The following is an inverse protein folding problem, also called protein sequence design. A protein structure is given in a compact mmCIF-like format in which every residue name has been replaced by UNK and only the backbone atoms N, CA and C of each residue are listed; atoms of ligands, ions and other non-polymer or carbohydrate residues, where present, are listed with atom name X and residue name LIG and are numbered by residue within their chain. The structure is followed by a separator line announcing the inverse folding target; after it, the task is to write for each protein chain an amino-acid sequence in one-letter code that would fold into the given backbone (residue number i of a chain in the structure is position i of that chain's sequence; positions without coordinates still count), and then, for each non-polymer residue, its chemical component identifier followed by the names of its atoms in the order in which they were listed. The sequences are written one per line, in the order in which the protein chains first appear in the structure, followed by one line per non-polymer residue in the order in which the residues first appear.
data_IF_529775401852
#
_entry.id   IF_529775401852
#
_cell.length_a   1.000
_cell.length_b   1.000
_cell.length_c   1.000
_cell.angle_alpha   90.00
_cell.angle_beta   90.00
_cell.angle_gamma   90.00
#
_symmetry.space_group_name_H-M   'P 1'
#
loop_
_entity.id
_entity.type
_entity.pdbx_description
1 polymer ?
#
# COMPACT_ATOMS: atom_id res chain seq x y z
N UNK A 1 -54.11 59.94 50.01
CA UNK A 1 -53.33 59.51 50.95
C UNK A 1 -52.56 58.42 50.46
N UNK A 2 -51.44 58.29 50.18
CA UNK A 2 -50.13 56.99 50.52
C UNK A 2 -49.38 57.16 49.52
N UNK A 3 -48.17 58.07 50.36
CA UNK A 3 -46.47 57.36 50.76
C UNK A 3 -46.33 55.96 49.48
N UNK A 4 -44.94 55.73 49.28
CA UNK A 4 -44.23 56.39 49.34
C UNK A 4 -42.99 55.30 48.55
N UNK A 5 -41.36 55.74 48.18
CA UNK A 5 -40.13 55.37 48.30
C UNK A 5 -40.19 55.36 46.61
N UNK A 6 -38.76 55.78 45.96
CA UNK A 6 -37.75 55.88 46.24
C UNK A 6 -36.87 54.33 46.10
N UNK A 7 -35.88 54.54 45.10
CA UNK A 7 -34.70 53.63 44.93
C UNK A 7 -34.13 53.86 43.69
N UNK A 8 -32.70 54.66 43.74
CA UNK A 8 -31.49 55.07 43.16
C UNK A 8 -30.91 53.38 42.25
N UNK A 9 -30.81 53.18 41.22
CA UNK A 9 -30.09 52.18 40.54
C UNK A 9 -28.89 52.59 39.97
N UNK A 10 -27.70 52.84 39.91
CA UNK A 10 -26.51 53.39 39.10
C UNK A 10 -26.26 52.80 38.28
N UNK A 11 -25.54 53.63 36.97
CA UNK A 11 -24.72 53.47 35.44
C UNK A 11 -23.83 51.81 35.70
N UNK A 12 -24.08 50.99 34.35
CA UNK A 12 -23.17 50.27 34.30
C UNK A 12 -23.36 50.02 32.76
N UNK A 13 -22.10 50.98 32.06
CA UNK A 13 -22.13 50.74 30.29
C UNK A 13 -21.45 49.33 29.98
N UNK A 14 -22.17 48.35 29.94
CA UNK A 14 -20.65 47.32 29.45
C UNK A 14 -20.62 47.74 27.78
N UNK A 15 -19.47 47.80 27.43
CA UNK A 15 -18.88 47.52 26.16
C UNK A 15 -18.58 46.40 25.64
N UNK A 16 -19.64 46.06 24.93
CA UNK A 16 -19.71 44.87 24.15
C UNK A 16 -18.67 44.98 23.12
N UNK A 17 -17.14 44.51 23.31
CA UNK A 17 -16.30 44.44 21.97
C UNK A 17 -16.70 43.26 21.09
N UNK A 18 -16.24 42.85 19.55
CA UNK A 18 -16.73 42.10 18.91
C UNK A 18 -15.16 40.95 19.39
N UNK A 19 -15.84 39.64 19.59
CA UNK A 19 -14.49 38.75 19.71
C UNK A 19 -14.19 37.82 18.48
N UNK A 20 -13.42 38.61 17.84
CA UNK A 20 -12.56 37.88 16.70
C UNK A 20 -11.98 36.28 16.95
N UNK A 21 -13.25 35.78 16.44
CA UNK A 21 -12.78 34.17 16.86
C UNK A 21 -11.38 33.60 15.35
N UNK A 22 -10.11 33.75 15.59
CA UNK A 22 -9.17 33.03 14.48
C UNK A 22 -9.36 32.11 14.56
N UNK A 23 -9.59 31.39 13.20
CA UNK A 23 -10.09 30.06 13.25
C UNK A 23 -8.48 29.37 12.79
N UNK A 24 -7.79 28.73 13.44
CA UNK A 24 -6.79 28.07 13.64
C UNK A 24 -7.06 27.21 12.44
N UNK A 25 -6.76 27.17 11.41
CA UNK A 25 -6.38 26.13 10.12
C UNK A 25 -5.20 25.35 10.77
N UNK A 26 -5.85 24.03 11.15
CA UNK A 26 -4.36 22.77 10.79
C UNK A 26 -4.09 22.40 9.91
N UNK A 27 -2.58 22.71 9.60
CA UNK A 27 -2.28 21.87 8.20
C UNK A 27 -2.20 20.32 8.79
N UNK A 28 -2.88 19.20 8.15
CA UNK A 28 -3.03 17.93 8.69
C UNK A 28 -1.83 17.92 6.94
N UNK A 29 -0.61 17.31 7.32
CA UNK A 29 0.54 17.16 7.55
C UNK A 29 0.15 16.18 5.86
N UNK A 30 0.63 16.49 4.57
CA UNK A 30 0.46 16.15 3.14
C UNK A 30 0.87 14.61 3.38
N UNK A 31 -0.27 14.05 3.47
CA UNK A 31 -0.15 12.16 3.66
C UNK A 31 -0.12 11.63 1.86
N UNK A 32 0.73 10.70 1.06
CA UNK A 32 0.48 10.28 0.21
C UNK A 32 -0.02 8.96 0.31
N UNK A 33 -0.89 9.11 -0.46
CA UNK A 33 -2.14 7.91 -0.32
C UNK A 33 -1.70 7.01 -1.77
N UNK A 34 -1.60 5.86 -1.59
CA UNK A 34 -1.51 4.96 -2.82
C UNK A 34 -2.07 3.56 -2.55
N UNK A 35 -3.18 3.52 -3.45
CA UNK A 35 -4.13 1.73 -3.46
C UNK A 35 -2.99 1.09 -3.45
N UNK A 36 -3.56 -0.40 -3.21
CA UNK A 36 -2.99 -1.49 -3.13
C UNK A 36 -2.77 -1.78 -4.80
N UNK A 37 -1.77 -2.52 -4.97
CA UNK A 37 -1.47 -2.94 -6.64
C UNK A 37 -1.67 -1.63 -7.27
N UNK A 38 -1.49 -0.37 -6.78
CA UNK A 38 -1.71 0.44 -7.98
C UNK A 38 -0.62 1.43 -8.19
N UNK A 39 0.05 2.18 -9.07
CA UNK A 39 0.25 3.33 -9.27
C UNK A 39 0.11 4.52 -9.15
N UNK A 40 0.33 5.75 -8.68
CA UNK A 40 0.68 7.02 -8.51
C UNK A 40 1.57 7.69 -8.95
N UNK A 41 1.34 8.42 -10.16
CA UNK A 41 2.31 10.12 -10.27
C UNK A 41 2.28 10.87 -9.36
N UNK A 42 3.31 11.46 -9.14
CA UNK A 42 3.57 12.99 -8.03
C UNK A 42 4.72 13.82 -9.18
N UNK A 43 4.37 14.77 -9.01
CA UNK A 43 5.22 16.43 -9.74
C UNK A 43 5.90 16.66 -8.20
N UNK A 44 7.14 16.42 -8.22
CA UNK A 44 8.02 17.27 -7.61
C UNK A 44 8.22 18.37 -7.76
N UNK A 45 7.98 19.74 -6.64
CA UNK A 45 8.75 21.16 -6.74
C UNK A 45 9.76 21.27 -7.15
N UNK A 46 10.74 20.28 -7.13
CA UNK A 46 11.77 20.31 -7.26
C UNK A 46 12.69 19.42 -8.02
N UNK A 47 14.01 19.55 -8.78
CA UNK A 47 14.85 18.46 -9.31
C UNK A 47 14.83 17.25 -7.89
N UNK A 48 14.70 15.54 -8.03
CA UNK A 48 15.14 14.98 -7.42
C UNK A 48 15.89 14.08 -7.88
N UNK A 49 17.03 13.67 -7.17
CA UNK A 49 18.06 12.48 -7.53
C UNK A 49 18.21 11.37 -6.73
N UNK A 50 17.91 11.60 -6.10
CA UNK A 50 17.18 10.49 -4.79
C UNK A 50 16.38 10.02 -4.11
N UNK A 51 15.82 8.97 -4.31
CA UNK A 51 14.36 8.54 -3.16
C UNK A 51 14.54 7.46 -2.30
N UNK A 52 14.38 7.84 -1.03
CA UNK A 52 14.13 6.69 0.27
C UNK A 52 12.63 5.81 0.87
N UNK A 53 13.10 4.79 0.39
CA UNK A 53 11.19 4.52 1.15
C UNK A 53 11.76 3.35 2.41
N UNK A 54 10.88 3.88 3.53
CA UNK A 54 11.41 3.17 4.45
C UNK A 54 11.25 1.82 4.84
N UNK A 55 10.25 1.21 4.29
CA UNK A 55 9.70 0.05 4.04
C UNK A 55 9.05 -0.26 2.39
N UNK A 56 10.35 -0.94 1.53
CA UNK A 56 10.05 -1.44 0.13
C UNK A 56 8.66 -2.29 0.05
N UNK A 57 8.94 -3.21 1.26
CA UNK A 57 7.90 -4.16 1.22
C UNK A 57 6.08 -3.63 0.96
N UNK A 58 5.91 -2.36 1.48
CA UNK A 58 4.50 -1.65 1.88
C UNK A 58 4.24 -0.93 0.45
N UNK A 59 5.31 -0.27 -0.21
CA UNK A 59 5.49 0.95 -1.27
C UNK A 59 6.62 0.78 -2.17
N UNK A 60 6.91 1.42 -3.30
CA UNK A 60 8.32 1.49 -3.85
C UNK A 60 8.08 2.37 -4.56
N UNK A 61 8.61 2.90 -5.45
CA UNK A 61 8.81 4.58 -6.10
C UNK A 61 10.12 4.38 -7.15
N UNK A 62 10.01 5.09 -7.80
CA UNK A 62 10.79 5.21 -8.92
C UNK A 62 10.72 6.54 -9.45
N UNK A 63 11.98 7.06 -9.93
CA UNK A 63 11.97 8.21 -10.81
C UNK A 63 11.76 8.10 -12.18
N UNK A 64 10.40 8.92 -12.72
CA UNK A 64 10.45 8.77 -14.48
C UNK A 64 11.66 9.69 -14.90
N UNK A 65 11.71 10.91 -14.66
CA UNK A 65 12.78 11.86 -14.78
C UNK A 65 13.13 12.48 -13.61
N UNK A 66 13.47 13.77 -13.54
CA UNK A 66 14.18 14.80 -12.01
C UNK A 66 12.72 15.40 -11.32
N UNK A 67 11.68 15.38 -12.12
CA UNK A 67 10.16 15.90 -11.66
C UNK A 67 9.32 15.05 -11.13
N UNK A 68 9.33 13.85 -11.96
CA UNK A 68 8.55 13.00 -11.82
C UNK A 68 8.61 11.55 -11.00
N UNK A 69 7.53 11.76 -9.84
CA UNK A 69 7.53 10.43 -9.01
C UNK A 69 6.60 9.59 -9.77
N UNK A 70 6.83 8.23 -9.73
CA UNK A 70 5.69 6.93 -9.94
C UNK A 70 5.94 6.21 -8.83
N UNK A 71 5.31 6.08 -7.69
CA UNK A 71 4.66 5.48 -6.32
C UNK A 71 3.92 4.52 -6.68
N UNK A 72 4.20 3.16 -6.22
CA UNK A 72 3.45 2.04 -6.52
C UNK A 72 3.20 1.39 -4.94
N UNK A 73 1.89 1.04 -5.02
CA UNK A 73 1.61 0.26 -3.60
C UNK A 73 2.03 -0.94 -3.73
N UNK A 74 2.46 -2.04 -3.14
CA UNK A 74 2.21 -3.34 -3.00
C UNK A 74 1.84 -4.10 -1.86
N UNK A 75 1.92 -3.81 -0.46
CA UNK A 75 1.24 -3.89 0.19
C UNK A 75 0.30 -3.30 1.54
N UNK A 76 -0.41 -3.30 2.47
CA UNK A 76 -1.35 -2.47 3.24
C UNK A 76 -0.02 -2.22 4.31
N UNK A 77 -0.08 -1.13 4.38
CA UNK A 77 0.60 -0.56 5.50
C UNK A 77 0.68 1.04 5.83
N UNK A 78 1.57 1.88 6.43
CA UNK A 78 1.93 2.96 6.18
C UNK A 78 3.84 2.72 6.24
N UNK A 79 4.48 3.45 5.65
CA UNK A 79 6.03 4.09 5.83
C UNK A 79 6.09 5.26 5.37
N UNK A 80 7.53 6.04 5.45
CA UNK A 80 7.67 7.21 5.09
C UNK A 80 8.33 7.14 3.00
N UNK A 81 7.98 8.43 2.95
CA UNK A 81 9.02 8.68 1.29
C UNK A 81 9.29 10.02 1.70
N UNK A 82 11.04 9.41 1.43
CA UNK A 82 11.99 10.92 1.71
C UNK A 82 12.90 10.60 -0.23
N UNK A 83 12.45 12.29 -0.45
CA UNK A 83 12.94 12.45 -1.69
C UNK A 83 14.23 13.77 -1.55
N UNK A 84 15.22 13.20 -1.90
CA UNK A 84 16.21 14.17 -1.73
C UNK A 84 16.92 14.87 -3.48
N UNK A 85 17.38 16.17 -3.33
CA UNK A 85 17.89 16.96 -4.48
C UNK A 85 19.47 16.32 -4.78
N UNK A 86 20.35 16.55 -5.75
CA UNK A 86 21.64 16.51 -5.85
C UNK A 86 22.61 16.99 -5.15
N UNK A 87 22.38 17.54 -4.06
CA UNK A 87 22.89 17.89 -2.75
C UNK A 87 22.79 17.10 -1.48
N UNK A 88 22.16 16.19 -1.86
CA UNK A 88 21.54 15.61 -0.71
C UNK A 88 20.55 16.23 0.30
N UNK A 89 19.83 17.33 -0.28
CA UNK A 89 18.73 18.13 0.95
C UNK A 89 17.54 17.71 0.74
N UNK A 90 16.41 17.60 1.48
CA UNK A 90 15.21 17.33 1.57
C UNK A 90 14.39 18.24 0.76
N UNK A 91 13.62 17.28 -0.24
CA UNK A 91 12.85 18.17 -1.08
C UNK A 91 11.42 17.93 -0.39
N UNK A 92 10.95 16.63 -0.21
CA UNK A 92 9.98 16.12 0.65
C UNK A 92 10.31 14.94 1.96
N UNK A 93 9.54 14.96 2.70
CA UNK A 93 9.53 13.72 3.66
C UNK A 93 8.51 13.76 3.96
N UNK A 94 7.34 12.83 3.98
CA UNK A 94 6.03 12.43 4.24
C UNK A 94 5.52 11.24 4.46
N UNK A 95 4.75 11.13 5.34
CA UNK A 95 3.97 9.25 5.72
C UNK A 95 3.63 9.19 3.79
N UNK A 96 3.44 7.85 3.74
CA UNK A 96 3.24 6.64 2.37
C UNK A 96 2.05 6.17 3.17
N UNK A 97 1.00 6.03 3.13
CA UNK A 97 -0.33 4.96 3.43
C UNK A 97 -0.42 3.97 2.35
N UNK A 98 -0.80 2.84 2.14
CA UNK A 98 -1.40 1.96 0.66
C UNK A 98 -2.46 1.64 1.53
N UNK A 99 -3.67 2.15 0.69
CA UNK A 99 -4.84 1.99 1.48
C UNK A 99 -5.47 0.12 0.39
N UNK A 100 -6.65 0.09 0.77
CA UNK A 100 -7.39 -0.60 0.40
C UNK A 100 -7.87 0.29 -1.00
N UNK A 101 -8.16 -0.34 -2.60
CA UNK A 101 -8.67 0.14 -3.41
C UNK A 101 -10.19 0.38 -3.25
N UNK A 102 -10.39 1.27 -3.48
CA UNK A 102 -11.67 2.23 -3.31
C UNK A 102 -12.84 1.85 -3.98
N UNK A 103 -12.72 1.53 -5.12
CA UNK A 103 -13.13 1.69 -6.26
C UNK A 103 -13.50 -0.38 -6.68
N UNK A 104 -14.62 -0.71 -6.67
CA UNK A 104 -15.17 -1.93 -7.12
C UNK A 104 -15.20 -3.40 -6.12
N UNK A 105 -14.05 -2.99 -4.77
CA UNK A 105 -13.29 -3.89 -4.24
C UNK A 105 -14.57 -4.45 -3.10
N UNK A 106 -15.21 -5.34 -3.10
CA UNK A 106 -15.93 -5.80 -1.89
C UNK A 106 -15.28 -7.04 -1.05
N UNK A 107 -15.06 -6.73 0.41
CA UNK A 107 -14.68 -7.82 1.10
C UNK A 107 -15.44 -8.76 1.44
N UNK A 108 -16.13 -9.71 1.57
CA UNK A 108 -16.62 -10.79 2.31
C UNK A 108 -16.02 -11.98 3.71
N UNK A 109 -16.38 -11.29 4.97
CA UNK A 109 -16.18 -12.38 5.87
C UNK A 109 -16.76 -13.74 6.18
N UNK A 110 -16.30 -14.37 6.41
CA UNK A 110 -17.28 -15.75 6.80
C UNK A 110 -16.68 -16.31 8.09
N UNK A 111 -16.79 -15.79 9.08
CA UNK A 111 -16.23 -16.05 10.66
C UNK A 111 -14.86 -15.30 10.24
N UNK A 112 -14.05 -15.75 10.83
CA UNK A 112 -12.36 -15.05 10.72
C UNK A 112 -11.70 -15.27 9.35
N UNK A 113 -12.82 -16.19 8.31
CA UNK A 113 -12.50 -16.29 6.87
C UNK A 113 -12.51 -14.73 6.27
N UNK A 114 -11.71 -13.85 5.27
CA UNK A 114 -11.54 -13.10 4.72
C UNK A 114 -11.56 -13.40 3.19
N UNK A 115 -11.95 -12.95 2.13
CA UNK A 115 -12.58 -13.30 1.44
C UNK A 115 -12.77 -11.41 0.24
N UNK A 116 -11.71 -11.64 -0.87
CA UNK A 116 -12.09 -10.00 -1.52
C UNK A 116 -12.59 -10.88 -2.92
N UNK A 117 -13.18 -9.65 -3.37
CA UNK A 117 -14.32 -9.57 -4.94
C UNK A 117 -13.70 -8.46 -5.30
N UNK A 118 -13.44 -8.83 -7.05
CA UNK A 118 -13.41 -7.12 -7.67
C UNK A 118 -14.56 -7.29 -8.34
N UNK A 119 -15.58 -6.19 -8.83
CA UNK A 119 -16.93 -6.03 -8.81
C UNK A 119 -16.97 -5.18 -10.38
N UNK A 120 -16.94 -5.38 -11.29
CA UNK A 120 -17.05 -4.26 -12.43
C UNK A 120 -18.13 -5.32 -13.58
N UNK A 121 -18.79 -5.41 -14.12
CA UNK A 121 -20.13 -4.83 -13.18
C UNK A 121 -20.51 -6.20 -11.89
N UNK A 122 -20.08 -7.79 -12.71
CA UNK A 122 -20.43 -8.85 -11.77
C UNK A 122 -19.09 -8.97 -10.95
N UNK A 123 -19.01 -9.36 -9.97
CA UNK A 123 -18.31 -10.11 -9.03
C UNK A 123 -17.34 -11.28 -9.15
N UNK A 124 -16.05 -10.99 -9.91
CA UNK A 124 -15.03 -11.83 -9.52
C UNK A 124 -14.04 -12.09 -8.45
N UNK A 125 -13.76 -13.33 -7.97
CA UNK A 125 -12.91 -13.35 -6.54
C UNK A 125 -11.31 -12.80 -7.48
N UNK A 126 -10.69 -11.93 -6.30
CA UNK A 126 -9.43 -11.73 -6.66
C UNK A 126 -8.81 -12.18 -5.14
N UNK A 127 -7.32 -11.87 -5.16
CA UNK A 127 -6.28 -12.49 -4.19
C UNK A 127 -5.76 -11.29 -3.99
N UNK A 128 -6.16 -10.95 -2.55
CA UNK A 128 -5.70 -9.52 -2.08
C UNK A 128 -4.82 -9.62 -0.96
N UNK A 129 -3.56 -9.45 -0.24
CA UNK A 129 -2.77 -9.51 0.97
C UNK A 129 -3.74 -9.32 1.91
N UNK A 130 -3.97 -10.32 3.17
CA UNK A 130 -4.63 -10.32 4.15
C UNK A 130 -6.21 -11.34 3.92
N UNK A 131 -6.25 -11.68 2.81
CA UNK A 131 -7.69 -12.66 2.55
C UNK A 131 -7.42 -14.41 3.67
N UNK A 132 -8.27 -15.07 3.62
CA UNK A 132 -7.56 -16.05 3.87
C UNK A 132 -6.96 -17.51 2.97
N UNK A 133 -5.91 -18.22 3.58
CA UNK A 133 -4.53 -18.29 2.91
C UNK A 133 -5.85 -19.44 2.32
N UNK A 134 -6.49 -20.06 2.15
CA UNK A 134 -6.76 -21.44 1.19
C UNK A 134 -7.54 -20.11 -0.25
N UNK A 135 -8.26 -19.44 0.07
CA UNK A 135 -8.63 -18.23 -1.05
C UNK A 135 -7.58 -18.20 -1.86
N UNK A 136 -6.52 -17.06 -1.28
CA UNK A 136 -5.68 -15.93 -1.80
C UNK A 136 -4.84 -17.16 -2.64
N UNK A 137 -4.15 -18.63 -2.07
CA UNK A 137 -3.42 -19.59 -2.76
C UNK A 137 -4.37 -20.43 -3.74
N UNK A 138 -5.54 -20.51 -3.98
CA UNK A 138 -5.84 -21.09 -4.82
C UNK A 138 -6.37 -19.93 -5.87
N UNK A 139 -6.63 -18.67 -5.85
CA UNK A 139 -6.63 -18.05 -7.04
C UNK A 139 -5.43 -17.68 -7.80
N UNK A 140 -4.28 -17.70 -6.69
CA UNK A 140 -3.06 -17.95 -7.57
C UNK A 140 -2.36 -19.06 -8.22
N UNK A 141 -2.95 -20.16 -7.46
CA UNK A 141 -2.54 -21.51 -8.50
C UNK A 141 -3.30 -21.39 -9.38
N UNK A 142 -4.69 -20.86 -9.38
CA UNK A 142 -5.58 -20.93 -11.06
C UNK A 142 -4.85 -20.07 -12.11
N UNK A 143 -4.73 -18.73 -11.35
CA UNK A 143 -3.99 -18.03 -12.69
C UNK A 143 -2.27 -18.22 -13.04
N UNK A 144 -1.96 -19.06 -11.81
CA UNK A 144 -0.66 -19.66 -12.34
C UNK A 144 -0.76 -21.29 -13.43
N UNK A 145 -1.62 -21.80 -13.39
CA UNK A 145 -2.17 -22.83 -14.24
C UNK A 145 -2.39 -22.42 -15.40
N UNK A 146 -3.28 -21.19 -15.47
CA UNK A 146 -3.62 -20.75 -16.29
C UNK A 146 -3.09 -19.75 -17.48
N UNK A 147 -1.99 -19.30 -17.46
CA UNK A 147 -0.37 -18.66 -17.86
C UNK A 147 -0.19 -19.67 -18.25
N UNK A 148 0.38 -20.89 -17.83
CA UNK A 148 1.36 -21.54 -17.92
C UNK A 148 0.62 -22.51 -18.66
N UNK A 149 -0.97 -22.92 -19.40
CA UNK A 149 -1.06 -23.55 -20.23
C UNK A 149 -0.96 -23.02 -21.45
N UNK A 150 -0.71 -21.15 -21.46
CA UNK A 150 -0.27 -20.52 -22.89
C UNK A 150 1.00 -20.85 -23.25
N UNK A 151 1.79 -21.06 -22.58
CA UNK A 151 3.20 -21.40 -22.69
C UNK A 151 3.68 -22.75 -23.33
N UNK A 152 3.06 -23.62 -23.22
CA UNK A 152 3.23 -25.07 -23.94
C UNK A 152 2.85 -24.63 -25.77
N UNK A 153 4.01 -23.92 -25.92
CA UNK A 153 4.94 -24.40 -27.38
C UNK A 153 5.79 -25.84 -27.08
N UNK A 154 4.76 -26.52 -28.04
CA UNK A 154 5.86 -28.24 -28.46
C UNK A 154 7.28 -27.85 -28.82
N UNK A 155 8.16 -27.43 -28.07
CA UNK A 155 9.55 -27.46 -28.29
C UNK A 155 9.35 -29.45 -28.70
N UNK A 156 9.91 -29.59 -29.96
CA UNK A 156 10.28 -31.03 -30.15
C UNK A 156 11.60 -31.60 -29.74
N UNK A 157 11.31 -32.39 -28.81
CA UNK A 157 12.74 -33.38 -27.85
C UNK A 157 13.31 -33.75 -28.70
N UNK A 158 14.46 -33.13 -29.47
CA UNK A 158 15.34 -34.35 -30.30
C UNK A 158 15.71 -35.45 -29.82
N UNK A 159 14.74 -36.61 -29.72
CA UNK A 159 14.81 -38.25 -29.79
C UNK A 159 16.94 -38.42 -29.59
N UNK A 160 18.06 -37.84 -28.91
CA UNK A 160 19.36 -38.64 -28.53
C UNK A 160 19.27 -39.30 -28.10
N UNK A 161 19.19 -40.49 -28.75
CA UNK A 161 19.36 -41.97 -27.81
C UNK A 161 20.60 -42.44 -28.78
N UNK A 162 21.70 -43.01 -27.89
CA UNK A 162 22.18 -44.06 -27.59
C UNK A 162 24.17 -44.15 -27.60
N UNK A 163 24.43 -44.98 -26.63
CA UNK A 163 25.70 -45.10 -25.89
C UNK A 163 26.01 -44.62 -24.37
N UNK A 164 26.00 -46.41 -23.49
CA UNK A 164 26.71 -47.11 -23.97
C UNK A 164 28.01 -46.99 -22.81
N UNK A 165 27.88 -47.73 -21.67
CA UNK A 165 28.58 -47.65 -20.66
C UNK A 165 28.13 -48.19 -19.60
N UNK A 166 28.49 -49.70 -19.12
CA UNK A 166 28.21 -50.53 -17.89
C UNK A 166 29.42 -50.31 -17.44
N UNK A 167 29.71 -50.56 -15.85
CA UNK A 167 30.57 -50.90 -14.89
C UNK A 167 30.06 -49.75 -13.79
N UNK A 168 30.22 -50.55 -12.36
CA UNK A 168 30.91 -51.73 -11.40
C UNK A 168 31.24 -51.38 -10.43
N UNK A 169 30.48 -51.92 -9.15
CA UNK A 169 31.02 -51.96 -7.70
C UNK A 169 31.12 -50.81 -7.21
N UNK A 170 31.44 -50.07 -5.92
CA UNK A 170 31.18 -50.92 -4.41
C UNK A 170 31.12 -50.04 -3.59
N UNK A 171 30.07 -50.62 -2.38
CA UNK A 171 30.22 -50.75 -0.78
C UNK A 171 30.57 -49.72 -0.75
N UNK A 172 29.63 -48.78 0.44
CA UNK A 172 29.95 -48.76 1.94
C UNK A 172 28.61 -48.08 2.75
N UNK A 173 28.06 -49.12 3.17
CA UNK A 173 27.19 -48.88 4.49
C UNK A 173 28.11 -48.08 6.25
N UNK A 174 27.40 -47.42 6.21
CA UNK A 174 27.74 -46.66 8.22
C UNK A 174 26.03 -46.66 8.49
N UNK A 175 25.79 -47.72 10.19
CA UNK A 175 25.13 -46.01 11.17
C UNK A 175 25.97 -46.79 12.06
N UNK A 176 25.86 -45.91 13.21
CA UNK A 176 25.88 -46.16 14.50
C UNK A 176 26.96 -45.51 15.03
N UNK A 177 27.50 -44.72 16.12
CA UNK A 177 27.55 -44.56 17.54
C UNK A 177 27.55 -45.96 18.58
N UNK A 178 29.06 -46.05 19.02
CA UNK A 178 29.22 -45.67 20.51
C UNK A 178 30.16 -46.31 20.79
#
# INVERSE_FOLDING_TARGET
MSTRLVRSALLAAVLAGPMVLMAVQGHAADMVKVELDQARIYRLAAPASTIVIGNPAIADATLQDAQTLIVTGRAYGQTNLIVLDEQGETITDVQLAVLAASENLVTVYKGAKRQSLSCLPECQPTAVPGDDSEHFGGILGQVAQHNGAGSSSPATASTGGTGGGTANASAQAAPASQ
#
